data_IF_457363335931
#
_entry.id   IF_457363335931
#
_cell.length_a   1.000
_cell.length_b   1.000
_cell.length_c   1.000
_cell.angle_alpha   90.00
_cell.angle_beta   90.00
_cell.angle_gamma   90.00
#
_symmetry.space_group_name_H-M   'P 1'
#
loop_
_entity.id
_entity.type
_entity.pdbx_description
1 polymer ?
#
# COMPACT_ATOMS: atom_id res chain seq x y z
N UNK A 1 -3.47 -14.94 -7.16
CA UNK A 1 -4.73 -15.36 -7.00
C UNK A 1 -4.82 -14.52 -5.73
N UNK A 2 -6.14 -13.96 -5.00
CA UNK A 2 -5.96 -12.60 -4.14
C UNK A 2 -7.31 -12.80 -3.37
N UNK A 3 -7.50 -12.89 -2.08
CA UNK A 3 -8.54 -13.21 -1.12
C UNK A 3 -7.84 -11.72 -0.05
N UNK A 4 -9.63 -11.17 0.36
CA UNK A 4 -9.10 -10.00 0.97
C UNK A 4 -10.83 -9.83 1.94
N UNK A 5 -10.82 -9.59 3.33
CA UNK A 5 -11.76 -9.38 3.93
C UNK A 5 -11.11 -7.93 4.70
N UNK A 6 -12.75 -7.44 4.30
CA UNK A 6 -13.32 -6.31 5.27
C UNK A 6 -14.29 -6.19 6.27
N UNK A 7 -13.73 -5.05 7.23
CA UNK A 7 -15.01 -4.84 8.34
C UNK A 7 -15.15 -3.18 8.29
N UNK A 8 -15.97 -2.80 8.57
CA UNK A 8 -16.26 -1.34 8.66
C UNK A 8 -17.73 -1.16 9.81
N UNK A 9 -17.50 -0.36 10.13
CA UNK A 9 -18.44 0.62 11.55
C UNK A 9 -19.52 0.70 10.75
N UNK A 10 -20.63 0.57 11.66
CA UNK A 10 -22.35 0.65 10.85
C UNK A 10 -22.28 2.49 10.52
N UNK A 11 -22.13 3.36 11.13
CA UNK A 11 -21.41 4.73 10.45
C UNK A 11 -20.75 4.96 9.37
N UNK A 12 -19.78 3.88 8.84
CA UNK A 12 -19.14 4.18 7.75
C UNK A 12 -18.09 5.30 7.42
N UNK A 13 -17.88 5.67 8.61
CA UNK A 13 -16.88 6.48 9.08
C UNK A 13 -14.98 5.78 9.16
N UNK A 14 -15.15 4.22 9.75
CA UNK A 14 -13.91 4.05 9.32
C UNK A 14 -13.95 2.16 9.60
N UNK A 15 -12.84 1.76 8.49
CA UNK A 15 -12.92 0.45 8.32
C UNK A 15 -11.58 -0.06 7.94
N UNK A 16 -11.34 -1.46 8.17
CA UNK A 16 -10.14 -2.06 7.97
C UNK A 16 -10.33 -3.50 6.64
N UNK A 17 -9.34 -3.10 5.77
CA UNK A 17 -9.30 -4.74 5.01
C UNK A 17 -7.89 -5.17 5.07
N UNK A 18 -8.24 -6.76 4.84
CA UNK A 18 -6.59 -7.53 5.21
C UNK A 18 -6.86 -8.25 3.87
N UNK A 19 -5.87 -7.98 3.13
CA UNK A 19 -5.93 -8.68 1.71
C UNK A 19 -4.67 -9.30 1.84
N UNK A 20 -4.63 -10.86 1.51
CA UNK A 20 -3.89 -11.91 0.93
C UNK A 20 -3.50 -12.36 -0.64
N UNK A 21 -2.26 -11.60 -1.24
CA UNK A 21 -1.98 -12.32 -2.69
C UNK A 21 -1.05 -13.31 -2.63
N UNK A 22 -0.65 -13.77 -3.49
CA UNK A 22 -0.38 -14.84 -4.38
C UNK A 22 -0.08 -14.50 -6.01
N UNK A 23 1.16 -14.72 -5.83
CA UNK A 23 1.83 -14.43 -7.60
C UNK A 23 2.39 -15.62 -7.99
N UNK A 24 1.58 -16.54 -8.87
CA UNK A 24 2.34 -17.65 -9.52
C UNK A 24 3.49 -17.69 -10.70
N UNK A 25 4.59 -17.91 -10.87
CA UNK A 25 4.72 -17.46 -12.27
C UNK A 25 6.40 -18.25 -11.99
N UNK A 26 7.38 -17.56 -12.80
CA UNK A 26 8.46 -18.06 -12.75
C UNK A 26 9.21 -17.72 -11.49
N UNK A 27 9.08 -16.94 -10.50
CA UNK A 27 9.29 -16.36 -8.81
C UNK A 27 7.91 -16.22 -8.10
N UNK A 28 7.78 -16.80 -7.05
CA UNK A 28 6.56 -16.97 -6.70
C UNK A 28 6.53 -16.27 -5.44
N UNK A 29 5.76 -15.13 -5.19
CA UNK A 29 5.57 -13.87 -4.56
C UNK A 29 4.01 -14.09 -3.62
N UNK A 30 4.29 -13.93 -1.99
CA UNK A 30 3.30 -13.72 -1.14
C UNK A 30 3.62 -11.82 -0.82
N UNK A 31 1.81 -11.65 -0.59
CA UNK A 31 2.00 -9.94 -0.35
C UNK A 31 0.61 -10.09 0.56
N UNK A 32 1.02 -9.32 2.03
CA UNK A 32 -0.26 -9.30 2.52
C UNK A 32 -0.27 -7.92 2.74
N UNK A 33 -1.69 -7.72 3.14
CA UNK A 33 -2.06 -5.99 3.08
C UNK A 33 -2.74 -5.54 3.89
N UNK A 34 -2.54 -4.93 5.00
CA UNK A 34 -3.51 -4.02 6.07
C UNK A 34 -3.74 -2.75 5.51
N UNK A 35 -5.22 -2.39 5.44
CA UNK A 35 -5.86 -1.38 4.99
C UNK A 35 -6.40 -0.62 5.85
N UNK A 36 -6.40 0.50 6.51
CA UNK A 36 -7.04 1.24 7.53
C UNK A 36 -7.72 2.79 7.12
N UNK A 37 -8.93 2.94 7.04
CA UNK A 37 -9.18 4.27 6.43
C UNK A 37 -10.43 5.04 7.34
N UNK A 38 -10.29 5.92 6.94
CA UNK A 38 -11.23 7.37 8.02
C UNK A 38 -12.06 7.94 6.81
N UNK A 39 -13.03 8.01 7.08
CA UNK A 39 -13.99 8.52 6.21
C UNK A 39 -14.70 9.92 6.33
N UNK A 40 -14.41 10.96 6.40
CA UNK A 40 -14.79 12.35 6.18
C UNK A 40 -16.22 12.86 5.43
N UNK A 41 -17.15 13.28 5.53
CA UNK A 41 -17.99 13.99 4.30
C UNK A 41 -17.73 15.42 4.56
N UNK A 42 -17.40 15.69 4.18
CA UNK A 42 -17.31 17.38 4.05
C UNK A 42 -18.51 18.37 3.75
N UNK A 43 -19.15 17.86 2.98
CA UNK A 43 -20.47 18.84 2.12
C UNK A 43 -20.98 17.61 1.42
N UNK A 44 -22.31 17.32 1.51
CA UNK A 44 -22.88 16.77 0.86
C UNK A 44 -24.52 17.44 0.52
N UNK A 45 -24.73 17.25 -0.99
CA UNK A 45 -26.20 17.63 -1.13
C UNK A 45 -26.91 16.46 -2.32
N UNK A 46 -27.53 16.83 -2.89
CA UNK A 46 -28.24 15.76 -4.00
C UNK A 46 -27.57 15.84 -5.35
N UNK A 47 -26.85 16.70 -5.43
CA UNK A 47 -25.86 17.02 -6.71
C UNK A 47 -24.11 16.88 -6.46
N UNK A 48 -23.81 16.74 -5.47
CA UNK A 48 -22.33 16.92 -4.88
C UNK A 48 -22.26 16.29 -3.73
N UNK A 49 -20.74 16.00 -3.34
CA UNK A 49 -20.52 15.42 -2.27
C UNK A 49 -18.83 15.98 -1.98
N UNK A 50 -17.99 16.30 -0.96
CA UNK A 50 -17.04 16.50 -0.82
C UNK A 50 -16.41 15.15 0.53
N UNK A 51 -15.50 14.64 0.46
CA UNK A 51 -14.81 13.68 1.08
C UNK A 51 -13.75 13.98 0.88
N UNK A 52 -13.32 13.28 2.46
CA UNK A 52 -11.99 13.66 2.33
C UNK A 52 -11.44 12.03 3.51
N UNK A 53 -10.84 11.03 2.61
CA UNK A 53 -10.80 9.06 3.14
C UNK A 53 -9.36 9.15 3.62
N UNK A 54 -8.21 10.12 4.74
CA UNK A 54 -7.29 9.24 4.66
C UNK A 54 -7.25 7.56 4.60
N UNK A 55 -6.12 7.01 4.67
CA UNK A 55 -6.15 5.59 4.34
C UNK A 55 -4.18 5.21 4.97
N UNK A 56 -4.12 4.45 5.86
CA UNK A 56 -2.74 3.86 6.19
C UNK A 56 -2.89 2.19 5.62
N UNK A 57 -1.84 2.00 5.32
CA UNK A 57 -1.59 0.66 4.39
C UNK A 57 -0.03 0.16 5.09
N UNK A 58 -0.13 -0.91 5.31
CA UNK A 58 1.18 -2.00 6.03
C UNK A 58 1.32 -2.87 5.09
N UNK A 59 2.18 -2.65 4.31
CA UNK A 59 2.12 -3.49 3.07
C UNK A 59 3.33 -4.57 3.54
N UNK A 60 3.33 -6.15 3.87
CA UNK A 60 3.93 -7.05 4.02
C UNK A 60 4.09 -8.19 2.96
N UNK A 61 5.85 -8.55 2.72
CA UNK A 61 5.70 -9.34 1.33
C UNK A 61 7.17 -10.02 1.71
N UNK A 62 7.30 -11.15 0.72
CA UNK A 62 8.22 -11.56 0.88
C UNK A 62 9.58 -10.69 0.41
N UNK A 63 10.45 -10.68 1.22
CA UNK A 63 11.77 -10.10 0.40
C UNK A 63 13.09 -10.84 0.42
N UNK A 64 13.89 -11.23 -0.61
CA UNK A 64 15.20 -11.48 -0.49
C UNK A 64 16.52 -10.69 -0.47
N UNK A 65 16.89 -11.16 0.94
CA UNK A 65 18.09 -10.23 1.63
C UNK A 65 19.48 -11.19 1.52
N UNK A 66 20.13 -10.20 0.69
CA UNK A 66 21.67 -10.44 0.52
C UNK A 66 22.54 -9.98 1.58
N UNK A 67 23.01 -10.85 1.86
CA UNK A 67 24.33 -10.38 2.88
C UNK A 67 25.37 -11.18 3.17
N UNK A 68 26.61 -10.37 3.40
CA UNK A 68 28.38 -10.66 2.87
C UNK A 68 28.32 -11.05 4.37
N UNK A 69 29.06 -12.63 4.86
CA UNK A 69 29.61 -12.49 6.02
C UNK A 69 31.36 -13.33 5.68
N UNK A 70 31.98 -12.59 6.75
CA UNK A 70 33.26 -13.53 6.46
C UNK A 70 33.33 -14.91 6.99
N UNK A 71 33.44 -15.88 6.30
CA UNK A 71 34.01 -16.99 6.82
C UNK A 71 34.88 -17.88 6.58
N UNK A 72 35.61 -18.74 7.49
CA UNK A 72 36.71 -19.45 7.46
C UNK A 72 36.49 -20.11 6.28
N UNK A 73 37.45 -20.75 5.39
CA UNK A 73 37.45 -21.24 4.14
C UNK A 73 38.87 -21.83 4.32
N UNK A 74 39.31 -22.84 4.49
CA UNK A 74 41.02 -23.41 4.39
C UNK A 74 41.41 -22.88 5.44
N UNK A 75 41.48 -22.02 6.65
CA UNK A 75 41.81 -21.53 7.39
C UNK A 75 42.11 -19.77 6.81
N UNK A 76 41.69 -19.28 6.03
CA UNK A 76 41.61 -17.71 5.40
C UNK A 76 40.17 -17.10 5.26
N UNK A 77 40.24 -16.44 5.34
CA UNK A 77 38.72 -15.34 5.79
C UNK A 77 38.76 -15.10 4.34
N UNK A 78 37.48 -15.47 3.88
CA UNK A 78 36.21 -15.16 2.39
C UNK A 78 35.36 -14.68 2.64
N UNK A 79 35.04 -13.30 2.27
CA UNK A 79 34.21 -13.08 1.93
C UNK A 79 32.99 -13.80 1.31
N UNK A 80 31.62 -14.13 2.13
CA UNK A 80 30.94 -14.90 1.62
C UNK A 80 29.54 -14.46 1.23
N UNK A 81 28.89 -14.65 0.36
CA UNK A 81 27.71 -13.93 -0.14
C UNK A 81 26.43 -15.14 0.15
N UNK A 82 25.27 -14.59 1.14
CA UNK A 82 24.14 -15.83 1.31
C UNK A 82 22.89 -14.47 1.43
N UNK A 83 22.16 -15.75 0.39
CA UNK A 83 20.94 -14.97 0.40
C UNK A 83 19.51 -15.54 1.09
N UNK A 84 18.55 -14.86 1.81
CA UNK A 84 18.24 -14.84 2.57
C UNK A 84 16.63 -14.70 2.18
N UNK A 85 15.67 -15.74 1.84
CA UNK A 85 14.14 -14.87 1.89
C UNK A 85 13.91 -15.00 3.08
N UNK A 86 12.97 -13.09 3.64
CA UNK A 86 12.85 -13.38 4.52
C UNK A 86 10.69 -12.46 4.34
N UNK A 87 10.02 -12.52 5.47
CA UNK A 87 8.71 -12.28 5.16
C UNK A 87 8.78 -11.18 6.13
N UNK A 88 8.87 -9.87 5.62
CA UNK A 88 8.29 -8.55 6.54
C UNK A 88 7.85 -7.43 6.07
N UNK A 89 7.43 -6.13 6.95
CA UNK A 89 6.65 -4.97 6.33
C UNK A 89 7.68 -4.49 5.60
N UNK A 90 7.26 -4.38 4.59
CA UNK A 90 7.96 -3.51 3.16
C UNK A 90 7.81 -2.15 3.23
N UNK A 91 6.37 -2.14 3.76
CA UNK A 91 6.46 -0.54 3.34
C UNK A 91 5.11 0.50 4.09
N UNK A 92 5.17 1.17 4.98
CA UNK A 92 3.86 1.68 5.64
C UNK A 92 3.65 2.66 4.85
N UNK A 93 1.77 3.11 4.27
CA UNK A 93 1.77 3.93 3.37
C UNK A 93 0.68 4.96 3.85
N UNK A 94 0.88 6.23 3.62
CA UNK A 94 -0.29 7.08 3.66
C UNK A 94 -1.02 7.63 2.65
N UNK A 95 -2.27 7.59 2.50
CA UNK A 95 -2.94 8.51 1.55
C UNK A 95 -3.87 9.57 1.43
N UNK A 96 -3.65 10.67 1.35
CA UNK A 96 -4.66 11.51 1.99
C UNK A 96 -5.13 12.10 1.01
N UNK A 97 -6.59 11.41 0.54
CA UNK A 97 -7.53 11.73 -1.05
C UNK A 97 -8.73 13.15 -0.73
N UNK A 98 -8.90 13.53 -1.20
CA UNK A 98 -9.89 14.40 -1.68
C UNK A 98 -10.68 14.22 -2.87
N UNK A 99 -11.96 13.81 -2.71
CA UNK A 99 -12.87 13.60 -3.75
C UNK A 99 -14.11 14.59 -3.29
N UNK A 100 -14.23 14.75 -4.88
CA UNK A 100 -15.40 15.61 -5.42
C UNK A 100 -16.32 14.90 -6.23
N UNK A 101 -17.31 14.57 -5.72
CA UNK A 101 -18.32 13.99 -6.76
C UNK A 101 -19.83 14.66 -7.22
N UNK A 102 -19.63 15.07 -8.30
CA UNK A 102 -21.04 15.80 -8.62
C UNK A 102 -22.32 14.79 -9.65
N UNK A 103 -22.73 14.97 -10.27
CA UNK A 103 -23.54 13.83 -11.10
C UNK A 103 -23.26 12.42 -11.93
N UNK A 104 -22.69 13.23 -12.42
CA UNK A 104 -21.84 13.02 -14.01
C UNK A 104 -20.49 12.54 -13.41
N UNK A 105 -19.66 13.94 -13.16
CA UNK A 105 -18.07 13.74 -12.47
C UNK A 105 -17.99 13.33 -11.53
N UNK A 106 -16.46 12.83 -11.28
CA UNK A 106 -15.93 12.55 -9.85
C UNK A 106 -14.78 13.01 -10.26
N UNK A 107 -13.49 13.86 -9.63
CA UNK A 107 -12.56 14.21 -9.26
C UNK A 107 -11.70 14.09 -8.13
N UNK A 108 -10.50 13.02 -7.98
CA UNK A 108 -10.01 12.80 -6.78
C UNK A 108 -8.81 13.76 -7.06
N UNK A 109 -8.11 13.88 -5.78
CA UNK A 109 -6.45 15.05 -5.55
C UNK A 109 -6.36 14.17 -4.48
N UNK A 110 -5.29 13.45 -4.42
CA UNK A 110 -4.45 12.55 -3.17
C UNK A 110 -2.92 12.96 -3.39
N UNK A 111 -2.41 12.95 -2.16
CA UNK A 111 -0.87 13.31 -2.33
C UNK A 111 -0.85 11.46 -1.21
N UNK A 112 0.64 10.66 -2.08
CA UNK A 112 0.80 9.38 -1.30
C UNK A 112 1.72 9.64 -0.21
N UNK A 113 2.26 9.11 0.47
CA UNK A 113 3.43 9.24 1.24
C UNK A 113 3.69 7.66 1.11
N UNK A 114 4.99 6.96 1.12
CA UNK A 114 5.63 6.04 1.38
C UNK A 114 6.90 6.01 1.92
N UNK A 115 6.71 4.79 3.70
CA UNK A 115 7.67 5.02 4.68
C UNK A 115 8.43 3.84 4.26
N UNK A 116 9.18 3.35 3.90
CA UNK A 116 9.85 2.08 3.53
C UNK A 116 10.21 1.74 4.56
N UNK A 117 10.18 -0.11 5.07
CA UNK A 117 11.09 -0.37 5.89
C UNK A 117 12.19 -1.22 5.59
N UNK A 118 12.99 -0.63 6.42
CA UNK A 118 14.68 -1.22 6.14
C UNK A 118 14.77 -2.85 6.34
N UNK A 119 15.68 -2.99 5.66
CA UNK A 119 16.16 -4.22 5.92
C UNK A 119 17.03 -4.14 7.20
N UNK A 120 17.99 -5.44 7.53
CA UNK A 120 18.85 -5.36 8.58
C UNK A 120 20.04 -5.52 7.32
N UNK A 121 20.62 -4.49 7.51
CA UNK A 121 21.69 -3.78 6.86
C UNK A 121 21.76 -2.27 5.57
N UNK A 122 20.56 -2.26 5.50
CA UNK A 122 20.26 -0.61 5.36
C UNK A 122 19.84 0.05 5.56
N UNK A 123 21.40 1.27 5.68
CA UNK A 123 20.40 2.37 6.60
C UNK A 123 19.91 3.98 5.60
N UNK A 124 19.20 4.56 6.04
CA UNK A 124 18.83 5.62 5.59
C UNK A 124 17.83 5.51 4.14
N UNK A 125 17.18 4.85 3.94
CA UNK A 125 16.11 4.64 2.96
C UNK A 125 15.49 5.60 2.96
N UNK A 126 15.29 6.95 1.73
CA UNK A 126 14.30 7.80 1.75
C UNK A 126 12.90 7.27 1.89
N UNK A 127 12.69 8.44 2.30
CA UNK A 127 10.75 8.54 1.91
C UNK A 127 10.28 9.08 0.91
N UNK A 128 9.72 8.42 0.17
CA UNK A 128 8.75 8.55 -0.93
C UNK A 128 7.82 9.74 -1.10
N UNK A 129 7.40 10.24 -1.95
CA UNK A 129 5.72 10.91 -1.85
C UNK A 129 5.49 11.05 -3.22
N UNK A 130 4.27 11.42 -3.44
CA UNK A 130 3.38 12.22 -4.87
C UNK A 130 1.77 12.13 -5.19
N UNK A 131 2.28 13.49 -5.95
CA UNK A 131 0.63 13.67 -6.24
C UNK A 131 -0.22 12.43 -7.09
N UNK A 132 -1.27 12.67 -6.88
CA UNK A 132 -2.04 12.05 -7.93
C UNK A 132 -3.23 12.45 -7.92
N UNK A 133 -3.79 12.73 -9.23
CA UNK A 133 -5.40 13.10 -9.97
C UNK A 133 -5.87 12.11 -10.94
N UNK A 134 -6.89 12.14 -10.55
CA UNK A 134 -8.01 11.12 -11.42
C UNK A 134 -9.18 12.18 -11.25
N UNK A 135 -9.83 11.69 -12.57
CA UNK A 135 -11.07 12.20 -13.11
C UNK A 135 -11.82 11.06 -14.00
N UNK A 136 -12.90 10.94 -13.69
CA UNK A 136 -13.98 10.04 -13.96
C UNK A 136 -15.37 10.80 -13.95
N UNK A 137 -15.89 10.02 -15.33
CA UNK A 137 -17.34 9.95 -15.94
C UNK A 137 -18.21 9.05 -15.93
N UNK A 138 -19.17 9.32 -15.48
CA UNK A 138 -20.27 8.19 -15.90
C UNK A 138 -21.74 8.70 -16.92
N UNK A 139 -21.33 7.68 -18.08
CA UNK A 139 -22.21 7.93 -18.78
C UNK A 139 -23.85 7.59 -18.43
N UNK A 140 -24.55 8.15 -18.99
CA UNK A 140 -25.92 7.46 -18.09
C UNK A 140 -26.48 7.07 -19.62
N UNK A 141 -26.51 5.81 -19.89
CA UNK A 141 -27.27 5.29 -21.15
C UNK A 141 -28.72 5.04 -21.29
N UNK A 142 -29.53 6.25 -20.03
CA UNK A 142 -30.71 6.14 -20.69
C UNK A 142 -30.98 6.67 -21.61
N UNK A 143 -31.76 6.24 -23.03
CA UNK A 143 -32.46 6.79 -24.07
C UNK A 143 -33.42 6.18 -24.18
#
# INVERSE_FOLDING_TARGET
MDVSLGIRNKKRTFGTTFSASYLFGTEESYQLISSSFLNFTLKRTSNFALRFKPRLNFIMAKQNITTSRFVLVAGKRVLSTFNFDVFDLLNTQLNFPFSLSTRSWDFELGYNLNLPNALVNENNIDTTGFLNFSVGYMFDLSK
#
